data_IF_551469795141
#
_entry.id   IF_551469795141
#
_cell.length_a   1.000
_cell.length_b   1.000
_cell.length_c   1.000
_cell.angle_alpha   90.00
_cell.angle_beta   90.00
_cell.angle_gamma   90.00
#
_symmetry.space_group_name_H-M   'P 1'
#
loop_
_entity.id
_entity.type
_entity.pdbx_description
1 polymer ?
#
# COMPACT_ATOMS: atom_id res chain seq x y z
N UNK A 1 19.72 -5.75 2.82
CA UNK A 1 19.32 -4.43 3.18
C UNK A 1 19.31 -4.78 4.81
N UNK A 2 19.45 -4.21 5.96
CA UNK A 2 19.86 -4.17 7.42
C UNK A 2 18.02 -4.21 7.81
N UNK A 3 16.93 -4.09 6.94
CA UNK A 3 15.66 -4.30 8.02
C UNK A 3 15.48 -3.05 8.24
N UNK A 4 14.38 -3.20 9.10
CA UNK A 4 13.88 -1.94 10.06
C UNK A 4 15.51 -0.83 10.50
N UNK A 5 16.29 -1.78 10.79
CA UNK A 5 17.48 -1.03 11.29
C UNK A 5 18.03 0.21 10.27
N UNK A 6 18.33 -0.70 9.45
CA UNK A 6 18.70 0.12 8.20
C UNK A 6 17.90 1.01 7.63
N UNK A 7 16.48 0.94 7.83
CA UNK A 7 15.34 1.96 7.12
C UNK A 7 15.54 3.31 8.43
N UNK A 8 15.71 2.80 9.57
CA UNK A 8 15.74 4.39 10.22
C UNK A 8 17.23 4.59 9.93
N UNK A 9 18.46 4.33 9.96
CA UNK A 9 19.59 4.58 9.56
C UNK A 9 19.33 5.44 8.48
N UNK A 10 18.84 4.91 7.44
CA UNK A 10 18.40 5.94 6.22
C UNK A 10 17.31 7.08 6.23
N UNK A 11 16.55 6.97 7.38
CA UNK A 11 15.61 7.71 7.49
C UNK A 11 16.44 9.14 8.15
N UNK A 12 17.27 9.47 8.95
CA UNK A 12 18.47 10.13 9.20
C UNK A 12 18.38 11.09 8.17
N UNK A 13 18.97 10.45 6.83
CA UNK A 13 19.55 11.47 6.37
C UNK A 13 18.80 12.17 5.44
N UNK A 14 17.80 11.99 6.01
CA UNK A 14 16.23 12.54 4.83
C UNK A 14 15.37 13.54 5.68
N UNK A 15 15.17 12.48 7.06
CA UNK A 15 14.48 13.36 8.01
C UNK A 15 15.02 13.95 9.12
N UNK A 16 14.46 14.71 10.12
CA UNK A 16 14.69 15.53 11.30
C UNK A 16 14.24 14.48 12.46
N UNK A 17 14.46 14.67 13.39
CA UNK A 17 13.90 14.15 14.62
C UNK A 17 13.60 12.43 14.62
N UNK A 18 14.02 12.20 14.13
CA UNK A 18 14.08 10.57 13.99
C UNK A 18 14.14 9.77 14.91
N UNK A 19 13.25 9.14 15.58
CA UNK A 19 13.36 8.14 16.50
C UNK A 19 12.62 6.44 15.96
N UNK A 20 13.19 5.52 16.68
CA UNK A 20 12.87 4.36 16.29
C UNK A 20 11.69 3.59 17.95
N UNK A 21 10.96 2.88 17.82
CA UNK A 21 10.41 2.53 18.93
C UNK A 21 10.94 0.60 18.83
N UNK A 22 10.22 0.14 19.98
CA UNK A 22 10.31 -0.65 20.04
C UNK A 22 10.45 -2.32 18.89
N UNK A 23 9.39 -2.11 17.83
CA UNK A 23 9.16 -3.08 16.72
C UNK A 23 9.89 -2.33 15.70
N UNK A 24 11.16 -1.30 15.71
CA UNK A 24 11.67 -1.27 14.72
C UNK A 24 11.42 0.22 13.54
N UNK A 25 9.71 -0.20 13.99
CA UNK A 25 9.09 1.80 13.29
C UNK A 25 9.68 2.51 13.84
N UNK A 26 10.37 3.52 12.65
CA UNK A 26 10.83 4.77 12.96
C UNK A 26 9.99 5.99 12.66
N UNK A 27 10.14 7.05 13.45
CA UNK A 27 8.86 8.29 13.22
C UNK A 27 10.12 9.36 12.88
N UNK A 28 9.37 10.45 12.29
CA UNK A 28 10.52 11.70 12.25
C UNK A 28 9.69 13.13 11.46
N UNK A 29 10.18 13.86 11.02
CA UNK A 29 9.03 14.76 10.38
C UNK A 29 10.33 15.76 9.73
N UNK A 30 9.82 16.78 9.00
CA UNK A 30 10.68 17.50 7.57
C UNK A 30 9.93 18.65 7.19
N UNK A 31 9.65 19.93 7.52
CA UNK A 31 9.25 20.80 6.53
C UNK A 31 7.33 20.87 6.92
N UNK A 32 7.00 20.17 5.46
CA UNK A 32 5.57 20.03 5.39
C UNK A 32 5.04 18.62 6.13
N UNK A 33 5.86 17.86 6.24
CA UNK A 33 6.11 16.68 6.68
C UNK A 33 6.01 16.62 7.97
N UNK A 34 4.51 16.54 9.06
CA UNK A 34 4.76 16.82 10.48
C UNK A 34 5.42 15.45 11.32
N UNK A 35 4.66 14.27 10.77
CA UNK A 35 5.13 12.80 10.72
C UNK A 35 4.88 12.20 9.65
N UNK A 36 6.28 11.34 9.66
CA UNK A 36 6.59 9.98 8.73
C UNK A 36 6.49 9.03 9.91
N UNK A 37 6.30 8.23 9.49
CA UNK A 37 5.98 6.50 10.30
C UNK A 37 6.32 5.74 9.26
N UNK A 38 7.21 5.11 9.22
CA UNK A 38 7.49 3.48 8.60
C UNK A 38 8.51 2.36 9.27
N UNK A 39 8.08 1.60 8.83
CA UNK A 39 8.73 0.00 9.03
C UNK A 39 8.53 -1.26 7.80
N UNK A 40 9.22 -1.88 7.89
CA UNK A 40 8.87 -2.81 7.11
C UNK A 40 7.72 -3.94 7.53
N UNK A 41 7.42 -4.52 7.37
CA UNK A 41 6.26 -5.67 7.52
C UNK A 41 6.94 -7.12 7.36
N UNK A 42 6.06 -8.42 7.91
CA UNK A 42 7.09 -9.54 8.35
C UNK A 42 7.31 -9.97 6.04
N UNK A 43 6.89 -9.03 5.65
CA UNK A 43 6.70 -9.79 4.04
C UNK A 43 7.74 -9.12 3.18
N UNK A 44 8.28 -8.28 4.17
CA UNK A 44 9.54 -7.10 3.27
C UNK A 44 8.92 -5.81 2.40
N UNK A 45 7.80 -5.98 2.61
CA UNK A 45 7.15 -4.61 2.40
C UNK A 45 7.38 -3.40 3.12
N UNK A 46 7.15 -2.11 2.87
CA UNK A 46 7.63 -0.62 3.33
C UNK A 46 5.76 -0.41 3.74
N UNK A 47 5.69 -0.37 4.87
CA UNK A 47 4.72 0.24 5.24
C UNK A 47 5.05 1.54 5.93
N UNK A 48 4.27 2.41 5.06
CA UNK A 48 4.21 3.85 5.54
C UNK A 48 3.25 5.05 5.99
N UNK A 49 3.43 5.85 6.99
CA UNK A 49 2.29 6.57 7.40
C UNK A 49 2.57 7.68 6.96
N UNK A 50 1.98 8.89 7.03
CA UNK A 50 2.57 10.02 6.67
C UNK A 50 1.58 11.24 6.79
N UNK A 51 1.72 12.38 8.18
CA UNK A 51 0.80 13.36 8.70
C UNK A 51 1.94 14.36 7.79
N UNK A 52 0.36 15.72 6.78
CA UNK A 52 1.34 16.91 6.68
C UNK A 52 0.15 17.61 7.03
N UNK A 53 0.85 19.22 6.69
CA UNK A 53 0.29 19.96 7.25
C UNK A 53 -1.00 20.23 6.49
N UNK A 54 -1.83 20.45 6.80
CA UNK A 54 -3.22 21.08 5.88
C UNK A 54 -3.82 22.48 6.49
N UNK A 55 -4.49 22.89 5.67
CA UNK A 55 -5.84 23.74 5.96
C UNK A 55 -4.79 24.93 6.34
N UNK A 56 -5.17 25.85 7.20
CA UNK A 56 -4.50 27.05 7.77
C UNK A 56 -3.18 27.07 7.94
N UNK A 57 -2.61 26.10 8.48
CA UNK A 57 -1.13 25.77 8.75
C UNK A 57 -0.61 25.89 7.20
N UNK A 58 -0.78 24.72 6.71
CA UNK A 58 -0.40 24.31 5.35
C UNK A 58 -0.50 25.96 4.78
N UNK A 59 -1.31 27.17 4.15
CA UNK A 59 -1.62 28.35 4.08
C UNK A 59 -0.69 28.97 4.84
N UNK A 60 -0.30 29.25 6.28
CA UNK A 60 1.10 29.95 6.42
C UNK A 60 2.02 29.49 6.14
N UNK A 61 2.33 28.12 6.37
CA UNK A 61 3.45 27.32 5.95
C UNK A 61 4.11 27.77 4.36
N UNK A 62 2.91 27.74 3.44
CA UNK A 62 3.90 28.35 2.08
C UNK A 62 3.97 30.09 1.95
N UNK A 63 3.08 30.89 3.23
CA UNK A 63 3.12 32.31 2.89
C UNK A 63 4.43 32.78 3.47
N UNK A 64 5.05 31.62 3.92
CA UNK A 64 6.35 32.14 5.01
C UNK A 64 7.49 31.79 3.70
N UNK A 65 8.36 33.44 4.00
CA UNK A 65 9.64 33.21 3.30
C UNK A 65 10.79 31.51 2.45
N UNK A 66 10.81 30.79 3.36
CA UNK A 66 11.35 30.02 2.96
C UNK A 66 9.88 28.91 2.71
N UNK A 67 8.88 28.82 2.83
CA UNK A 67 7.83 27.83 2.80
C UNK A 67 7.53 27.40 1.50
N UNK A 68 7.82 27.69 0.37
CA UNK A 68 7.58 27.29 -0.97
C UNK A 68 8.95 26.03 -1.20
N UNK A 69 10.23 26.72 -1.07
CA UNK A 69 11.29 25.98 -1.24
C UNK A 69 10.72 24.33 -0.05
N UNK A 70 10.96 24.68 1.38
CA UNK A 70 10.91 23.59 2.09
C UNK A 70 9.73 23.06 1.66
N UNK A 71 8.43 23.10 1.25
CA UNK A 71 7.42 22.51 0.79
C UNK A 71 7.72 21.44 -0.58
N UNK A 72 8.92 22.28 -1.44
CA UNK A 72 9.38 21.55 -2.92
C UNK A 72 10.18 20.07 -1.90
N UNK A 73 11.02 21.00 -1.34
CA UNK A 73 12.28 19.87 -0.73
C UNK A 73 11.89 18.28 0.11
N UNK A 74 10.77 19.08 1.10
CA UNK A 74 10.00 18.16 1.65
C UNK A 74 9.23 16.83 1.21
N UNK A 75 8.90 17.18 -0.76
CA UNK A 75 8.63 16.53 -1.74
C UNK A 75 9.94 15.64 -2.05
N UNK A 76 10.81 16.18 -2.51
CA UNK A 76 12.18 15.86 -2.79
C UNK A 76 12.54 14.45 -2.21
N UNK A 77 13.05 15.08 -0.60
CA UNK A 77 13.38 13.85 0.38
C UNK A 77 12.26 12.89 0.56
N UNK A 78 11.11 13.18 0.78
CA UNK A 78 10.00 11.85 0.57
C UNK A 78 10.26 10.71 -0.47
N UNK A 79 10.58 11.56 -1.75
CA UNK A 79 10.67 10.58 -3.30
C UNK A 79 11.72 9.94 -2.81
N UNK A 80 12.93 10.78 -2.37
CA UNK A 80 14.03 9.83 -2.43
C UNK A 80 14.51 8.57 -1.74
N UNK A 81 13.49 9.32 -0.56
CA UNK A 81 13.69 8.08 0.87
C UNK A 81 12.46 7.19 0.49
N UNK A 82 11.92 6.97 -0.30
CA UNK A 82 11.10 6.01 -1.16
C UNK A 82 11.80 4.96 -2.27
N UNK A 83 12.48 5.88 -3.12
CA UNK A 83 13.29 5.29 -4.29
C UNK A 83 13.97 4.31 -3.52
N UNK A 84 15.07 4.63 -2.34
CA UNK A 84 15.80 4.36 -1.89
C UNK A 84 14.97 3.01 -0.64
N UNK A 85 14.43 2.82 -0.20
CA UNK A 85 13.82 1.96 0.87
C UNK A 85 12.90 0.91 0.12
N UNK A 86 12.48 1.12 -1.08
CA UNK A 86 11.64 0.53 -2.05
C UNK A 86 12.69 -0.19 -2.77
N UNK A 87 13.74 0.90 -3.78
CA UNK A 87 14.44 0.51 -4.79
C UNK A 87 13.58 0.52 -5.70
N UNK A 88 12.20 1.33 -6.09
CA UNK A 88 11.98 1.49 -7.03
C UNK A 88 11.62 2.83 -7.33
N UNK A 89 11.79 3.59 -8.59
CA UNK A 89 11.39 5.27 -8.29
C UNK A 89 10.18 5.42 -8.80
N UNK A 90 9.60 6.77 -8.38
CA UNK A 90 7.93 7.15 -8.76
C UNK A 90 7.52 6.51 -9.71
N UNK A 91 7.71 6.24 -10.83
CA UNK A 91 7.17 5.74 -11.86
C UNK A 91 6.67 4.21 -11.48
N UNK A 92 8.03 3.87 -11.03
CA UNK A 92 7.96 2.05 -11.09
C UNK A 92 6.69 2.05 -9.91
N UNK A 93 6.95 3.01 -9.04
CA UNK A 93 5.79 2.70 -7.52
C UNK A 93 4.36 3.35 -8.08
N UNK A 94 4.14 3.84 -9.32
CA UNK A 94 3.26 4.26 -9.53
C UNK A 94 2.15 3.17 -10.50
N UNK A 95 3.11 2.41 -11.22
CA UNK A 95 3.05 1.20 -11.94
C UNK A 95 2.45 -0.04 -11.48
N UNK A 96 3.68 -0.25 -9.95
CA UNK A 96 2.62 -1.11 -9.50
C UNK A 96 1.70 -1.25 -8.60
N UNK A 97 1.26 0.47 -8.16
CA UNK A 97 0.16 0.22 -7.60
C UNK A 97 -1.10 0.30 -8.43
N UNK A 98 -0.96 0.69 -9.89
CA UNK A 98 -2.27 0.72 -11.12
C UNK A 98 -2.34 -0.73 -11.01
N UNK A 99 -0.80 -1.86 -11.32
CA UNK A 99 -1.22 -2.93 -11.12
C UNK A 99 -1.74 -4.18 -10.23
N UNK A 100 -1.80 -3.34 -9.34
CA UNK A 100 -2.79 -3.71 -7.98
C UNK A 100 -3.69 -3.65 -8.10
N UNK A 101 -4.51 -2.32 -8.24
CA UNK A 101 -5.34 -1.79 -8.14
C UNK A 101 -6.33 -2.83 -9.24
N UNK A 102 -5.40 -3.23 -10.44
CA UNK A 102 -6.36 -4.10 -11.66
C UNK A 102 -6.43 -5.26 -11.02
N UNK A 103 -5.58 -5.94 -10.33
CA UNK A 103 -5.43 -7.54 -9.50
C UNK A 103 -6.89 -7.48 -8.18
N UNK A 104 -7.34 -6.65 -7.50
CA UNK A 104 -8.42 -5.70 -6.55
C UNK A 104 -9.20 -6.14 -7.59
N UNK A 105 -9.37 -5.56 -8.64
CA UNK A 105 -10.47 -5.05 -9.33
C UNK A 105 -10.61 -6.92 -10.04
N UNK A 106 -10.12 -7.02 -10.65
CA UNK A 106 -10.18 -8.77 -11.24
C UNK A 106 -11.20 -9.40 -10.63
N UNK A 107 -10.81 -9.70 -8.88
CA UNK A 107 -11.02 -10.54 -8.09
C UNK A 107 -12.27 -9.96 -7.58
N UNK A 108 -12.55 -8.81 -7.64
CA UNK A 108 -13.96 -8.32 -6.93
C UNK A 108 -14.93 -8.76 -8.17
N UNK A 109 -14.89 -8.19 -9.47
CA UNK A 109 -15.47 -8.57 -10.39
C UNK A 109 -15.91 -10.50 -11.03
N UNK A 110 -14.48 -11.21 -10.24
CA UNK A 110 -15.06 -12.47 -10.30
C UNK A 110 -15.79 -13.36 -9.11
N UNK A 111 -15.59 -12.79 -7.99
CA UNK A 111 -16.65 -13.07 -6.88
C UNK A 111 -17.87 -12.54 -7.39
N UNK A 112 -18.35 -11.36 -7.94
CA UNK A 112 -19.58 -10.90 -8.51
C UNK A 112 -20.46 -12.01 -9.29
N UNK A 113 -19.45 -12.52 -10.05
CA UNK A 113 -19.90 -12.90 -11.67
C UNK A 113 -19.94 -14.55 -10.63
N UNK A 114 -18.93 -14.89 -9.92
CA UNK A 114 -18.91 -16.19 -9.26
C UNK A 114 -21.06 -15.89 -8.71
N UNK A 115 -20.91 -15.59 -8.04
CA UNK A 115 -22.52 -15.34 -7.15
C UNK A 115 -23.55 -15.37 -8.12
N UNK A 116 -23.74 -14.44 -8.68
CA UNK A 116 -24.26 -14.52 -10.14
C UNK A 116 -24.58 -15.88 -11.02
N UNK A 117 -23.74 -16.16 -10.54
CA UNK A 117 -23.74 -17.79 -11.93
C UNK A 117 -24.23 -18.66 -10.88
N UNK A 118 -24.03 -18.57 -9.62
CA UNK A 118 -24.15 -19.70 -8.88
C UNK A 118 -26.20 -19.43 -8.61
N UNK A 119 -26.52 -17.81 -8.61
CA UNK A 119 -27.89 -17.92 -8.68
C UNK A 119 -28.83 -18.09 -9.97
N UNK A 120 -28.02 -17.86 -10.67
CA UNK A 120 -28.67 -18.22 -12.13
C UNK A 120 -28.74 -19.85 -13.04
N UNK A 121 -27.88 -20.56 -12.46
CA UNK A 121 -27.66 -22.04 -12.63
C UNK A 121 -28.04 -22.86 -11.78
N UNK A 122 -29.31 -23.22 -12.06
CA UNK A 122 -29.90 -24.39 -11.24
C UNK A 122 -29.38 -25.85 -11.41
N UNK A 123 -28.03 -25.82 -11.71
CA UNK A 123 -27.86 -27.52 -11.62
C UNK A 123 -26.16 -27.15 -11.48
N UNK A 124 -25.91 -26.12 -10.41
CA UNK A 124 -24.49 -26.30 -10.14
C UNK A 124 -24.09 -27.36 -8.83
N UNK A 125 -23.27 -28.32 -9.50
CA UNK A 125 -23.10 -29.24 -8.58
C UNK A 125 -23.09 -28.43 -6.55
N UNK A 126 -23.02 -29.34 -5.76
CA UNK A 126 -22.63 -29.06 -4.28
C UNK A 126 -21.11 -29.03 -4.15
N UNK A 127 -20.43 -29.72 -5.27
CA UNK A 127 -19.04 -29.66 -4.82
C UNK A 127 -18.17 -28.48 -5.32
N UNK A 128 -18.79 -27.96 -6.55
CA UNK A 128 -19.09 -26.89 -7.56
C UNK A 128 -18.89 -25.75 -6.78
N UNK A 129 -20.15 -25.58 -6.18
CA UNK A 129 -20.46 -24.35 -5.59
C UNK A 129 -19.60 -24.31 -4.11
N UNK A 130 -18.93 -25.41 -2.90
CA UNK A 130 -18.58 -25.66 -1.78
C UNK A 130 -16.99 -24.95 -2.78
N UNK A 131 -16.64 -25.44 -3.33
CA UNK A 131 -15.05 -24.83 -3.91
C UNK A 131 -15.00 -23.41 -4.02
N UNK A 132 -16.55 -22.95 -5.03
CA UNK A 132 -16.12 -21.58 -5.27
C UNK A 132 -16.56 -20.69 -4.13
N UNK A 133 -17.33 -21.38 -3.28
CA UNK A 133 -17.09 -20.22 -1.83
C UNK A 133 -16.10 -20.59 -0.82
N UNK A 134 -15.12 -21.52 -1.11
CA UNK A 134 -13.68 -21.76 -0.60
C UNK A 134 -12.45 -20.52 -1.07
N UNK A 135 -12.75 -20.69 -2.28
CA UNK A 135 -12.04 -19.80 -3.23
C UNK A 135 -12.58 -18.03 -2.99
N UNK A 136 -13.85 -17.40 -3.02
CA UNK A 136 -13.87 -16.49 -3.01
C UNK A 136 -13.70 -15.85 -1.42
N UNK A 137 -13.91 -16.96 -0.07
CA UNK A 137 -13.39 -16.27 1.04
C UNK A 137 -12.23 -16.36 0.92
N UNK A 138 -10.89 -17.16 0.35
CA UNK A 138 -9.89 -17.04 0.06
C UNK A 138 -9.22 -15.25 -0.83
N UNK A 139 -10.02 -15.14 -1.56
CA UNK A 139 -9.78 -13.61 -2.31
C UNK A 139 -10.19 -12.54 -1.51
N UNK A 140 -11.59 -12.85 -0.71
CA UNK A 140 -12.04 -11.67 0.46
C UNK A 140 -10.85 -11.58 1.55
N UNK A 141 -10.35 -12.89 1.98
CA UNK A 141 -9.76 -12.33 3.04
C UNK A 141 -8.45 -11.47 2.86
N UNK A 142 -7.59 -12.08 0.92
CA UNK A 142 -6.64 -11.27 0.46
C UNK A 142 -6.62 -9.73 0.38
N UNK A 143 -8.08 -9.29 0.09
CA UNK A 143 -9.09 -8.34 -0.24
C UNK A 143 -9.14 -7.48 1.13
N UNK A 144 -9.81 -7.84 2.20
CA UNK A 144 -9.58 -7.00 3.39
C UNK A 144 -8.32 -7.03 4.12
N UNK A 145 -7.07 -7.86 4.08
CA UNK A 145 -5.65 -7.61 4.32
C UNK A 145 -5.07 -6.46 3.48
N UNK A 146 -6.07 -5.97 2.29
CA UNK A 146 -5.03 -5.07 1.60
C UNK A 146 -3.91 -6.13 0.47
N UNK A 147 -3.57 -6.78 0.52
CA UNK A 147 -3.27 -8.47 -0.24
C UNK A 147 -3.23 -8.19 -1.49
N UNK A 148 -2.47 -7.90 -2.65
CA UNK A 148 -3.06 -8.26 -4.13
C UNK A 148 -3.54 -9.48 -4.41
N UNK A 149 -4.22 -9.69 -4.59
CA UNK A 149 -4.97 -11.25 -4.90
C UNK A 149 -4.49 -12.05 -5.82
N UNK A 150 -4.11 -13.28 -5.95
CA UNK A 150 -3.67 -14.31 -6.59
C UNK A 150 -4.31 -14.59 -8.26
N UNK A 151 -3.98 -14.31 -9.06
CA UNK A 151 -4.37 -14.55 -10.97
C UNK A 151 -4.43 -15.61 -11.09
N UNK A 152 -3.98 -16.66 -10.38
CA UNK A 152 -3.89 -17.83 -10.21
C UNK A 152 -5.78 -18.38 -9.63
N UNK A 153 -5.78 -17.83 -8.34
CA UNK A 153 -7.26 -17.88 -7.99
C UNK A 153 -8.55 -17.39 -8.40
N UNK A 154 -8.13 -16.20 -9.03
CA UNK A 154 -9.41 -15.80 -10.17
C UNK A 154 -9.71 -16.54 -10.99
N UNK A 155 -8.48 -16.82 -11.74
CA UNK A 155 -8.81 -17.76 -13.14
C UNK A 155 -9.44 -19.42 -12.52
N UNK A 156 -8.91 -19.72 -11.17
CA UNK A 156 -9.70 -21.04 -11.04
C UNK A 156 -11.24 -20.92 -10.53
N UNK A 157 -11.29 -19.80 -10.03
CA UNK A 157 -12.67 -18.89 -9.80
C UNK A 157 -13.55 -19.18 -11.26
N UNK A 158 -12.94 -18.54 -11.94
CA UNK A 158 -13.99 -18.24 -13.07
C UNK A 158 -14.07 -19.67 -14.33
N UNK A 159 -12.86 -20.64 -14.13
CA UNK A 159 -12.79 -21.65 -14.70
C UNK A 159 -13.74 -22.61 -14.46
N UNK A 160 -14.64 -22.83 -13.01
CA UNK A 160 -15.95 -23.31 -11.83
C UNK A 160 -17.20 -22.86 -12.96
N UNK A 161 -17.22 -22.24 -13.62
CA UNK A 161 -18.66 -21.34 -14.31
C UNK A 161 -18.23 -20.86 -15.52
#
# INVERSE_FOLDING_TARGET
MGGNAGLAKLATQYFENVNVDADGTFTGSFGLLVRVEASYDQSGKLAVDVEQLKGAALGAFLDSEEGPSQAMESRKRWSSFLDEATGYNAKQRGDKAKENAKKFSKAKSAIKMAYKSMELMKNVDASTIEKANELIAALEEKIEAETPPSESMVKKLNDLF
#
